data_IF_452506913594
#
_entry.id   IF_452506913594
#
_cell.length_a   1.000
_cell.length_b   1.000
_cell.length_c   1.000
_cell.angle_alpha   90.00
_cell.angle_beta   90.00
_cell.angle_gamma   90.00
#
_symmetry.space_group_name_H-M   'P 1'
#
loop_
_entity.id
_entity.type
_entity.pdbx_description
1 polymer ?
#
# COMPACT_ATOMS: atom_id res chain seq x y z
N UNK A 1 -4.53 -6.28 5.03
CA UNK A 1 -4.70 -5.27 6.54
C UNK A 1 -5.61 -5.44 7.70
N UNK A 2 -5.12 -5.81 8.74
CA UNK A 2 -5.75 -5.95 10.07
C UNK A 2 -6.78 -4.72 9.84
N UNK A 3 -8.22 -4.95 10.05
CA UNK A 3 -9.08 -4.36 10.03
C UNK A 3 -9.28 -2.88 11.63
N UNK A 4 -8.50 -3.92 12.40
CA UNK A 4 -8.61 -3.33 13.70
C UNK A 4 -7.40 -1.65 13.30
N UNK A 5 -6.90 -1.85 12.73
CA UNK A 5 -5.32 -0.53 12.89
C UNK A 5 -5.89 0.02 11.37
N UNK A 6 -6.04 -0.73 10.61
CA UNK A 6 -6.90 0.84 9.32
C UNK A 6 -7.54 -0.12 8.33
N UNK A 7 -8.09 0.61 7.33
CA UNK A 7 -8.81 0.13 5.94
C UNK A 7 -7.91 0.02 5.08
N UNK A 8 -8.56 -1.05 4.35
CA UNK A 8 -7.30 -1.14 2.76
C UNK A 8 -7.78 -0.04 2.03
N UNK A 9 -8.71 0.60 2.23
CA UNK A 9 -8.97 2.05 1.41
C UNK A 9 -7.82 3.39 1.86
N UNK A 10 -7.99 3.10 3.52
CA UNK A 10 -6.73 4.05 3.97
C UNK A 10 -5.30 3.97 3.27
N UNK A 11 -5.29 2.70 3.43
CA UNK A 11 -3.87 2.52 2.95
C UNK A 11 -3.87 2.85 1.71
N UNK A 12 -4.86 2.50 0.75
CA UNK A 12 -4.92 2.80 -0.96
C UNK A 12 -4.50 4.24 -1.68
N UNK A 13 -5.32 4.83 -0.24
CA UNK A 13 -5.31 6.63 -0.50
C UNK A 13 -3.87 7.03 0.13
N UNK A 14 -3.45 7.01 1.80
CA UNK A 14 -1.74 6.74 1.78
C UNK A 14 -0.84 6.46 0.57
N UNK A 15 -0.90 5.49 -0.18
CA UNK A 15 0.28 5.01 -1.30
C UNK A 15 -0.29 5.88 -2.51
N UNK A 16 -1.53 6.30 -2.73
CA UNK A 16 -1.85 7.21 -3.87
C UNK A 16 -1.01 8.64 -3.19
N UNK A 17 -0.66 9.04 -2.73
CA UNK A 17 -0.07 10.15 -1.86
C UNK A 17 1.03 9.90 -1.95
N UNK A 18 1.78 8.96 -2.19
CA UNK A 18 3.70 8.60 -2.59
C UNK A 18 4.04 7.94 -4.03
N UNK A 19 2.63 8.42 -4.92
CA UNK A 19 2.71 8.18 -6.34
C UNK A 19 2.93 6.41 -6.46
N UNK A 20 2.34 5.55 -5.69
CA UNK A 20 1.80 4.40 -5.82
C UNK A 20 0.33 4.15 -6.07
N UNK A 21 -0.52 3.71 -6.99
CA UNK A 21 -1.59 3.35 -7.42
C UNK A 21 -2.01 1.69 -6.72
N UNK A 22 -3.14 1.29 -6.10
CA UNK A 22 -3.78 0.18 -5.79
C UNK A 22 -4.83 0.66 -5.34
N UNK A 23 -4.97 -0.60 -5.43
CA UNK A 23 -7.06 -0.76 -5.43
C UNK A 23 -7.15 -1.96 -4.12
N UNK A 24 -8.21 -1.33 -3.24
CA UNK A 24 -8.84 -2.56 -1.93
C UNK A 24 -9.81 -2.92 -2.51
N UNK A 25 -9.88 -4.65 -1.73
CA UNK A 25 -10.86 -5.12 -2.29
C UNK A 25 -11.20 -5.53 -0.68
N UNK A 26 -12.67 -6.22 -0.50
CA UNK A 26 -13.41 -6.84 0.96
C UNK A 26 -12.99 -5.93 1.83
N UNK A 27 -12.38 -4.32 1.64
CA UNK A 27 -12.56 -3.81 3.06
C UNK A 27 -11.05 -3.88 3.57
N UNK A 28 -9.85 -4.87 3.27
CA UNK A 28 -8.76 -5.13 3.84
C UNK A 28 -7.85 -5.53 3.51
N UNK A 29 -8.21 -6.55 1.71
CA UNK A 29 -6.85 -6.52 1.00
C UNK A 29 -6.66 -5.54 0.20
N UNK A 30 -5.60 -5.59 -0.03
CA UNK A 30 -4.99 -4.60 -1.00
C UNK A 30 -4.07 -5.33 -2.30
N UNK A 31 -4.72 -5.22 -3.45
CA UNK A 31 -4.33 -5.35 -5.21
C UNK A 31 -3.31 -4.25 -5.10
N UNK A 32 -2.06 -4.89 -5.51
CA UNK A 32 -1.36 -4.50 -6.49
C UNK A 32 -1.49 -4.39 -7.99
N UNK A 33 -1.51 -4.22 -8.98
CA UNK A 33 -1.18 -4.69 -10.47
C UNK A 33 -0.22 -3.80 -11.02
N UNK A 34 0.96 -3.93 -10.77
CA UNK A 34 1.95 -3.21 -11.92
C UNK A 34 2.04 -3.72 -13.62
N UNK A 35 2.46 -2.54 -14.49
CA UNK A 35 2.35 -3.14 -15.88
C UNK A 35 3.27 -4.65 -15.90
N UNK A 36 3.22 -5.34 -17.25
CA UNK A 36 3.92 -6.85 -16.90
C UNK A 36 5.44 -5.98 -17.74
N UNK A 37 5.47 -4.84 -18.02
CA UNK A 37 7.27 -4.66 -18.61
C UNK A 37 7.55 -3.99 -17.34
N UNK A 38 7.62 -3.73 -16.02
CA UNK A 38 7.87 -2.72 -15.11
C UNK A 38 9.22 -3.37 -14.53
N UNK A 39 9.92 -2.35 -14.56
CA UNK A 39 11.33 -2.86 -14.14
C UNK A 39 11.62 -3.30 -12.65
N UNK A 40 12.56 -4.02 -12.29
CA UNK A 40 12.91 -4.72 -10.99
C UNK A 40 12.97 -3.38 -10.15
N UNK A 41 14.11 -2.54 -10.06
CA UNK A 41 13.62 -1.26 -9.45
C UNK A 41 12.64 -0.63 -9.05
N UNK A 42 11.93 0.06 -9.96
CA UNK A 42 10.85 0.45 -10.02
C UNK A 42 9.47 -0.45 -9.10
N UNK A 43 9.71 -1.83 -9.47
CA UNK A 43 9.21 -2.84 -8.25
C UNK A 43 9.52 -2.58 -7.09
N UNK A 44 10.67 -2.84 -6.68
CA UNK A 44 11.25 -2.82 -5.61
C UNK A 44 10.78 -1.75 -5.00
N UNK A 45 10.60 -0.01 -5.60
CA UNK A 45 10.00 1.23 -5.29
C UNK A 45 8.99 1.12 -4.91
N UNK A 46 8.42 0.63 -5.84
CA UNK A 46 6.59 0.59 -4.94
C UNK A 46 6.17 -0.57 -3.93
N UNK A 47 7.14 -1.46 -3.54
CA UNK A 47 7.04 -2.27 -2.66
C UNK A 47 7.81 -1.42 -1.18
N UNK A 48 8.79 -0.70 -1.19
CA UNK A 48 9.32 -0.02 -0.24
C UNK A 48 8.35 1.48 -0.18
N UNK A 49 7.53 1.97 -0.78
CA UNK A 49 5.89 2.98 -0.31
C UNK A 49 5.40 1.96 0.88
N UNK A 50 4.88 0.62 0.40
CA UNK A 50 3.88 0.33 0.62
C UNK A 50 4.52 -0.33 2.51
N UNK A 51 5.85 -0.84 2.53
CA UNK A 51 6.18 -0.91 3.82
C UNK A 51 6.36 0.21 4.70
N UNK A 52 6.70 1.81 4.03
CA UNK A 52 6.57 2.61 4.51
C UNK A 52 5.08 2.97 5.19
N UNK A 53 4.15 3.36 4.73
CA UNK A 53 2.79 3.39 4.95
C UNK A 53 2.72 2.62 6.10
N UNK A 54 2.74 1.45 6.09
CA UNK A 54 2.41 -0.07 6.74
C UNK A 54 3.28 -0.16 8.24
N UNK A 55 4.47 0.70 7.86
CA UNK A 55 5.32 1.15 9.65
C UNK A 55 4.38 2.64 9.63
N UNK A 56 4.09 3.27 9.34
CA UNK A 56 3.56 4.44 9.76
C UNK A 56 2.69 4.28 10.56
N UNK A 57 1.14 3.71 9.62
CA UNK A 57 0.00 2.83 10.15
C UNK A 57 0.24 2.38 11.81
N UNK A 58 1.25 1.51 11.57
CA UNK A 58 1.72 0.49 12.87
C UNK A 58 2.38 1.57 14.15
N UNK A 59 2.88 2.60 13.91
CA UNK A 59 3.44 3.25 15.12
C UNK A 59 2.27 4.40 15.66
N UNK A 60 1.25 4.89 14.38
CA UNK A 60 0.20 5.36 14.84
C UNK A 60 -1.30 4.71 15.88
N UNK A 61 -0.65 3.70 15.72
CA UNK A 61 -1.80 3.04 15.92
C UNK A 61 -1.27 2.06 17.26
N UNK A 62 0.33 1.91 17.50
CA UNK A 62 0.58 1.31 18.86
C UNK A 62 0.20 2.34 19.96
#
# INVERSE_FOLDING_TARGET
IDPALATGREICERLAARGVLAKDTHGSTIRLAPPLVVDKDELDWAVDQLVAVLREVARERA
#
